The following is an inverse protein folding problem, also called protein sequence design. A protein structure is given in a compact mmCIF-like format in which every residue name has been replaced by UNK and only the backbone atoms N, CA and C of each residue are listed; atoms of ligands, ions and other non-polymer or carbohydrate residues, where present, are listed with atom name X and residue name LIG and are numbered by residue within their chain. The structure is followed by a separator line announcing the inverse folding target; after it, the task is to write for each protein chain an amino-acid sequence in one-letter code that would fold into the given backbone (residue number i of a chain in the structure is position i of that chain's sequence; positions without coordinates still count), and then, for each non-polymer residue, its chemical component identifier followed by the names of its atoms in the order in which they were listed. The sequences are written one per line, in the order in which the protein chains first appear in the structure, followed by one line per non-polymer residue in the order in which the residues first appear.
data_IF_462430033344
#
_entry.id   IF_462430033344
#
_cell.length_a   1.000
_cell.length_b   1.000
_cell.length_c   1.000
_cell.angle_alpha   90.00
_cell.angle_beta   90.00
_cell.angle_gamma   90.00
#
_symmetry.space_group_name_H-M   'P 1'
#
loop_
_entity.id
_entity.type
_entity.pdbx_description
1 polymer ?
#
# COMPACT_ATOMS: atom_id res chain seq x y z
N UNK A 1 28.53 73.59 -5.48
CA UNK A 1 28.60 72.24 -4.72
C UNK A 1 28.03 71.57 -4.29
N UNK A 2 27.38 70.59 -5.84
CA UNK A 2 26.06 69.95 -5.36
C UNK A 2 25.89 68.78 -6.64
N UNK A 3 26.75 68.48 -7.35
CA UNK A 3 26.31 67.56 -8.76
C UNK A 3 27.69 66.38 -8.30
N UNK A 4 28.19 65.99 -7.57
CA UNK A 4 29.37 64.93 -7.15
C UNK A 4 29.15 63.78 -6.29
N UNK A 5 27.65 64.16 -5.57
CA UNK A 5 27.49 62.94 -4.51
C UNK A 5 26.50 62.44 -4.81
N UNK A 6 25.60 62.54 -5.89
CA UNK A 6 24.80 61.43 -6.18
C UNK A 6 25.33 60.63 -7.37
N UNK A 7 25.96 60.97 -8.08
CA UNK A 7 26.51 59.39 -9.23
C UNK A 7 27.61 58.58 -8.56
N UNK A 8 28.34 58.89 -7.62
CA UNK A 8 28.62 57.61 -6.16
C UNK A 8 28.20 56.61 -6.01
N UNK A 9 26.51 56.94 -5.33
CA UNK A 9 26.08 56.09 -4.48
C UNK A 9 25.10 55.37 -5.59
N UNK A 10 24.94 56.06 -6.98
CA UNK A 10 24.15 54.83 -7.99
C UNK A 10 25.26 53.96 -9.11
N UNK A 11 26.38 54.09 -8.49
CA UNK A 11 27.21 53.35 -9.38
C UNK A 11 27.90 51.98 -8.36
N UNK A 12 27.36 52.59 -6.94
CA UNK A 12 28.08 51.23 -6.01
C UNK A 12 26.68 50.56 -5.55
N UNK A 13 25.87 50.87 -6.12
CA UNK A 13 24.10 50.28 -5.58
C UNK A 13 24.14 49.29 -6.74
N UNK A 14 24.86 49.65 -8.25
CA UNK A 14 24.67 49.03 -9.36
C UNK A 14 25.21 47.72 -9.46
N UNK A 15 26.37 47.81 -8.54
CA UNK A 15 27.50 47.19 -8.54
C UNK A 15 27.34 46.05 -7.43
N UNK A 16 26.81 46.62 -6.55
CA UNK A 16 26.86 45.83 -4.96
C UNK A 16 25.73 44.81 -5.76
N UNK A 17 24.10 45.42 -6.35
CA UNK A 17 23.35 44.67 -6.80
C UNK A 17 23.36 43.44 -7.96
N UNK A 18 24.43 44.10 -8.87
CA UNK A 18 24.74 43.23 -9.94
C UNK A 18 26.11 42.03 -9.22
N UNK A 19 26.77 42.20 -8.20
CA UNK A 19 27.56 41.24 -7.75
C UNK A 19 26.84 40.17 -6.30
N UNK A 20 25.57 40.81 -5.68
CA UNK A 20 24.34 39.79 -5.13
C UNK A 20 23.59 39.08 -6.06
N UNK A 21 23.05 40.02 -7.25
CA UNK A 21 22.51 38.80 -8.28
C UNK A 21 22.62 38.30 -9.41
N UNK A 22 24.11 38.19 -9.09
CA UNK A 22 25.01 36.44 -10.07
C UNK A 22 25.29 35.62 -9.16
N UNK A 23 25.23 35.88 -7.78
CA UNK A 23 24.84 34.75 -6.96
C UNK A 23 24.09 33.94 -6.32
N UNK A 24 22.73 34.15 -6.55
CA UNK A 24 21.46 33.82 -6.22
C UNK A 24 20.49 33.26 -7.43
N UNK A 25 21.52 32.26 -8.70
CA UNK A 25 20.54 32.21 -10.14
C UNK A 25 21.02 31.46 -10.80
N UNK A 26 22.28 30.22 -10.62
CA UNK A 26 22.50 29.57 -11.40
C UNK A 26 23.23 28.50 -10.16
N UNK A 27 21.41 27.97 -10.26
CA UNK A 27 21.68 26.68 -9.29
C UNK A 27 22.27 25.88 -10.91
N UNK A 28 22.96 25.33 -11.15
CA UNK A 28 23.96 24.28 -12.03
C UNK A 28 22.59 23.22 -11.84
N UNK A 29 21.83 23.05 -12.86
CA UNK A 29 20.35 22.11 -12.90
C UNK A 29 21.22 20.66 -12.59
N UNK A 30 21.87 20.05 -11.96
CA UNK A 30 22.16 18.96 -11.74
C UNK A 30 21.15 18.42 -12.10
N UNK A 31 20.63 17.59 -13.38
CA UNK A 31 19.55 17.09 -13.63
C UNK A 31 19.89 15.41 -13.35
N UNK A 32 20.52 15.43 -12.37
CA UNK A 32 20.52 13.72 -11.91
C UNK A 32 19.87 13.40 -10.49
N UNK A 33 18.96 12.54 -10.17
CA UNK A 33 18.05 12.71 -9.40
C UNK A 33 18.85 11.70 -8.54
N UNK A 34 19.14 12.47 -7.25
CA UNK A 34 20.23 12.02 -6.15
C UNK A 34 19.13 11.14 -5.21
N UNK A 35 19.89 10.05 -4.19
CA UNK A 35 19.29 9.37 -3.21
C UNK A 35 18.79 10.19 -1.80
N UNK A 36 17.04 9.30 -1.69
CA UNK A 36 16.78 10.80 -0.82
C UNK A 36 16.79 9.50 0.57
N UNK A 37 16.58 10.27 1.81
CA UNK A 37 16.56 9.89 2.81
C UNK A 37 15.39 9.02 3.85
N UNK A 38 15.02 8.17 4.37
CA UNK A 38 14.10 7.75 4.81
C UNK A 38 12.93 8.56 5.66
N UNK A 39 11.82 8.97 5.21
CA UNK A 39 11.05 9.96 5.76
C UNK A 39 10.92 9.10 7.64
N UNK A 40 11.18 10.64 8.01
CA UNK A 40 11.18 10.32 10.06
C UNK A 40 9.26 9.91 10.01
N UNK A 41 8.81 8.97 10.93
CA UNK A 41 7.49 8.48 11.68
C UNK A 41 7.06 10.39 11.67
N UNK A 42 5.62 10.19 11.66
CA UNK A 42 4.83 11.59 12.23
C UNK A 42 4.55 11.01 13.62
N UNK A 43 4.69 12.40 14.46
CA UNK A 43 4.29 12.53 16.18
C UNK A 43 3.29 11.61 16.27
N UNK A 44 1.79 11.50 15.53
CA UNK A 44 0.96 10.70 16.05
C UNK A 44 0.61 9.66 14.60
N UNK A 45 0.11 8.97 14.61
CA UNK A 45 -0.27 7.63 13.63
C UNK A 45 -1.92 7.47 14.23
N UNK A 46 -2.44 7.79 12.43
CA UNK A 46 -3.71 7.91 12.56
C UNK A 46 -4.64 8.42 10.80
N UNK A 47 -5.47 7.97 10.91
CA UNK A 47 -5.93 7.84 9.80
C UNK A 47 -5.51 9.19 8.57
N UNK A 48 -4.92 10.21 8.92
CA UNK A 48 -4.61 10.98 7.96
C UNK A 48 -2.98 10.93 7.76
N UNK A 49 -2.31 10.79 9.20
CA UNK A 49 -1.00 11.21 9.11
C UNK A 49 -0.44 9.41 8.54
N UNK A 50 -0.83 8.73 8.70
CA UNK A 50 -0.38 7.09 8.06
C UNK A 50 -0.48 6.95 6.85
N UNK A 51 -1.57 7.42 6.27
CA UNK A 51 -1.46 7.29 4.76
C UNK A 51 -0.25 7.79 4.23
N UNK A 52 -0.28 9.90 4.76
CA UNK A 52 0.85 10.23 4.16
C UNK A 52 1.98 10.19 4.32
N UNK A 53 2.08 9.09 5.35
CA UNK A 53 3.74 8.74 5.67
C UNK A 53 4.21 7.08 4.90
N UNK A 54 2.96 6.39 4.93
CA UNK A 54 3.35 5.58 3.95
C UNK A 54 3.72 5.42 2.50
N UNK A 55 3.41 6.82 2.06
CA UNK A 55 3.07 7.25 0.53
C UNK A 55 4.96 7.73 0.55
N UNK A 56 5.09 8.61 1.33
CA UNK A 56 6.36 9.34 1.66
C UNK A 56 7.19 7.75 1.28
N UNK A 57 7.22 6.93 2.55
CA UNK A 57 8.54 6.00 2.80
C UNK A 57 8.27 5.00 1.35
N UNK A 58 6.94 4.85 0.39
CA UNK A 58 7.17 4.11 -1.21
C UNK A 58 7.66 5.08 -1.78
N UNK A 59 7.44 6.35 -2.40
CA UNK A 59 8.04 7.10 -2.94
C UNK A 59 9.54 7.09 -2.84
N UNK A 60 9.87 7.17 -1.51
CA UNK A 60 11.42 7.14 -1.05
C UNK A 60 12.08 6.20 -1.42
N UNK A 61 11.44 4.79 -1.40
CA UNK A 61 11.93 3.26 -1.87
C UNK A 61 11.98 3.32 -3.33
N UNK A 62 10.95 3.49 -3.84
CA UNK A 62 10.77 3.50 -5.41
C UNK A 62 12.07 4.10 -6.05
N UNK A 63 12.00 5.27 -5.69
CA UNK A 63 13.16 6.84 -6.24
C UNK A 63 14.39 5.90 -5.94
N UNK A 64 15.04 5.61 -4.91
CA UNK A 64 15.76 4.79 -4.74
C UNK A 64 15.82 3.45 -5.40
N UNK A 65 15.74 2.76 -5.39
CA UNK A 65 15.49 1.57 -6.38
C UNK A 65 16.14 1.84 -7.73
N UNK A 66 14.80 2.36 -8.31
CA UNK A 66 15.49 2.96 -9.89
C UNK A 66 16.59 3.80 -10.48
N UNK A 67 16.70 4.51 -8.80
CA UNK A 67 18.33 5.29 -8.83
C UNK A 67 19.49 4.13 -8.91
N UNK A 68 19.23 2.87 -7.90
CA UNK A 68 20.25 1.71 -8.29
C UNK A 68 20.75 1.01 -8.90
N UNK A 69 19.36 0.77 -10.14
CA UNK A 69 19.24 -0.15 -11.16
C UNK A 69 19.17 0.81 -12.83
N UNK A 70 19.21 1.90 -12.34
CA UNK A 70 18.99 3.00 -13.93
C UNK A 70 19.61 4.31 -13.67
N UNK A 71 20.38 5.09 -14.50
CA UNK A 71 20.57 6.49 -14.26
C UNK A 71 20.05 7.55 -15.11
N UNK A 72 18.13 7.52 -14.90
CA UNK A 72 17.60 8.43 -15.79
C UNK A 72 17.95 9.74 -15.39
N UNK A 73 17.66 10.69 -16.13
CA UNK A 73 18.19 12.04 -15.78
C UNK A 73 17.06 12.82 -14.88
N UNK A 74 15.57 12.21 -15.16
CA UNK A 74 14.77 12.35 -13.93
C UNK A 74 13.57 11.47 -14.45
N UNK A 75 13.32 11.60 -12.87
CA UNK A 75 12.31 10.58 -12.18
C UNK A 75 11.11 11.19 -11.61
N UNK A 76 9.80 10.71 -11.97
CA UNK A 76 8.23 11.42 -11.43
C UNK A 76 7.57 10.13 -10.98
N UNK A 77 7.23 10.40 -9.95
CA UNK A 77 6.62 9.21 -9.07
C UNK A 77 5.17 9.87 -8.59
N UNK A 78 4.20 9.15 -9.12
CA UNK A 78 2.93 9.26 -8.65
C UNK A 78 2.30 8.58 -7.98
N UNK A 79 1.61 8.67 -6.62
CA UNK A 79 1.50 7.77 -5.55
C UNK A 79 -0.57 8.05 -5.25
N UNK A 80 -0.82 7.23 -4.61
CA UNK A 80 -1.96 7.37 -4.20
C UNK A 80 -2.63 5.94 -2.95
N UNK A 81 -2.62 6.60 -2.02
CA UNK A 81 -2.60 5.92 -0.53
C UNK A 81 -4.07 6.13 0.38
N UNK A 82 -4.52 4.97 1.10
CA UNK A 82 -5.61 5.02 1.71
C UNK A 82 -5.33 4.45 2.91
N UNK A 83 -6.26 4.54 3.98
CA UNK A 83 -6.15 3.92 5.15
C UNK A 83 -7.11 2.79 5.11
N UNK A 84 -7.03 1.36 5.59
CA UNK A 84 -7.92 0.64 5.96
C UNK A 84 -8.11 -0.18 6.68
N UNK A 85 -7.31 0.15 7.69
CA UNK A 85 -7.95 -0.58 9.19
C UNK A 85 -7.29 -0.02 10.27
N UNK A 86 -7.67 0.27 11.25
CA UNK A 86 -7.10 1.09 12.29
C UNK A 86 -7.41 -0.01 14.07
N UNK A 87 -6.24 -0.23 14.14
CA UNK A 87 -6.15 -0.74 15.53
C UNK A 87 -5.91 0.07 16.76
N UNK A 88 -6.13 -0.38 17.98
CA UNK A 88 -4.90 0.50 19.17
C UNK A 88 -3.72 0.85 18.56
N UNK A 89 -3.49 -0.11 17.83
CA UNK A 89 -1.44 -0.02 18.49
C UNK A 89 -0.98 0.37 16.46
N UNK A 90 -1.78 0.09 15.73
CA UNK A 90 -1.11 0.19 14.07
C UNK A 90 -2.59 0.29 13.64
N UNK A 91 -1.93 1.22 12.35
CA UNK A 91 -2.85 1.71 11.04
C UNK A 91 -2.23 0.90 9.74
N UNK A 92 -3.01 0.39 9.16
CA UNK A 92 -2.90 -0.12 7.71
C UNK A 92 -3.21 0.51 6.67
N UNK A 93 -2.46 0.50 5.98
CA UNK A 93 -2.53 1.42 4.64
C UNK A 93 -1.80 0.89 3.37
N UNK A 94 -2.85 0.99 2.19
CA UNK A 94 -2.24 0.69 0.91
C UNK A 94 -1.61 1.87 0.36
N UNK A 95 -1.13 1.40 -0.28
CA UNK A 95 0.06 2.01 -1.07
C UNK A 95 -0.14 2.02 -2.55
N UNK A 96 -0.29 2.80 -3.63
CA UNK A 96 -0.18 2.30 -4.90
C UNK A 96 0.75 3.21 -6.20
N UNK A 97 2.07 2.81 -6.01
CA UNK A 97 2.97 4.27 -6.81
C UNK A 97 3.39 3.60 -7.95
N UNK A 98 3.50 4.78 -8.96
CA UNK A 98 4.24 4.10 -10.16
C UNK A 98 4.89 5.24 -10.37
N UNK A 99 5.74 4.86 -11.09
CA UNK A 99 7.03 5.92 -11.83
C UNK A 99 6.81 6.20 -13.08
N UNK A 100 7.59 7.32 -13.61
CA UNK A 100 7.93 7.58 -15.27
C UNK A 100 9.15 7.70 -14.67
N UNK A 101 10.47 7.52 -15.70
CA UNK A 101 11.76 7.82 -16.01
C UNK A 101 11.77 8.37 -17.31
N UNK A 102 12.58 9.37 -17.29
CA UNK A 102 13.18 9.75 -18.63
C UNK A 102 14.76 10.20 -18.36
N UNK A 103 15.12 9.54 -19.89
CA UNK A 103 16.41 8.93 -20.30
C UNK A 103 16.70 9.69 -21.95
N UNK A 104 17.62 10.62 -22.06
CA UNK A 104 18.26 10.78 -23.34
C UNK A 104 17.47 10.97 -24.27
N UNK A 105 15.64 11.50 -24.05
CA UNK A 105 15.01 11.88 -25.21
C UNK A 105 13.86 10.74 -25.26
N UNK A 106 14.30 9.46 -24.68
CA UNK A 106 13.04 8.46 -24.19
C UNK A 106 12.38 8.87 -22.76
N UNK A 107 11.35 8.27 -22.89
CA UNK A 107 10.11 7.88 -21.77
C UNK A 107 9.78 6.56 -21.58
N UNK A 108 10.11 5.84 -20.13
CA UNK A 108 9.41 4.86 -19.57
C UNK A 108 8.74 4.87 -18.81
N UNK A 109 7.43 4.41 -18.84
CA UNK A 109 6.36 4.28 -17.63
C UNK A 109 6.89 3.23 -17.18
N UNK A 110 6.64 3.36 -15.47
CA UNK A 110 6.25 1.75 -14.98
C UNK A 110 5.14 1.36 -14.60
N UNK A 111 5.13 0.31 -13.94
CA UNK A 111 4.11 -0.52 -14.15
C UNK A 111 3.52 -0.31 -12.44
N UNK A 112 2.34 0.24 -12.22
CA UNK A 112 2.01 0.70 -10.88
C UNK A 112 1.90 -0.62 -9.89
N UNK A 113 2.48 -0.01 -8.90
CA UNK A 113 3.05 -1.12 -7.88
C UNK A 113 2.09 -1.24 -6.63
N UNK A 114 1.13 -1.73 -5.95
CA UNK A 114 0.55 -1.87 -4.78
C UNK A 114 1.13 -2.83 -3.59
N UNK A 115 1.60 -2.08 -2.52
CA UNK A 115 2.05 -2.80 -1.67
C UNK A 115 0.98 -2.06 -0.20
N UNK A 116 1.24 -3.01 0.54
CA UNK A 116 0.01 -2.97 2.27
C UNK A 116 1.60 -2.40 3.58
N UNK A 117 1.07 -1.40 3.78
CA UNK A 117 1.74 -1.34 5.28
C UNK A 117 1.22 -1.27 6.49
N UNK A 118 1.89 -1.84 7.50
CA UNK A 118 1.43 -1.81 8.73
C UNK A 118 2.36 -0.63 9.56
N UNK A 119 1.74 0.24 9.82
CA UNK A 119 2.45 1.53 10.58
C UNK A 119 2.08 1.11 11.85
N UNK A 120 3.25 1.42 13.09
CA UNK A 120 2.75 1.21 14.51
C UNK A 120 3.94 2.85 14.99
N UNK A 121 3.81 3.09 16.56
CA UNK A 121 4.83 4.03 17.25
C UNK A 121 6.29 3.30 16.88
N UNK A 122 6.13 1.72 17.33
CA UNK A 122 7.34 0.94 17.03
C UNK A 122 8.52 1.48 15.72
N UNK A 123 7.91 1.63 14.38
CA UNK A 123 7.95 1.71 12.69
C UNK A 123 6.93 1.00 11.89
N UNK A 124 7.18 0.98 10.84
CA UNK A 124 6.67 0.24 9.88
C UNK A 124 6.56 -0.82 9.39
N UNK A 125 5.83 -2.07 8.80
CA UNK A 125 6.44 -2.94 7.81
C UNK A 125 5.69 -3.14 6.97
N UNK A 126 6.30 -3.63 5.66
CA UNK A 126 5.98 -3.25 4.40
C UNK A 126 5.89 -4.45 4.10
N UNK A 127 4.85 -5.07 3.30
CA UNK A 127 4.23 -6.41 2.46
C UNK A 127 3.82 -6.44 1.39
N UNK A 128 4.23 -6.84 0.29
CA UNK A 128 4.02 -6.79 -1.57
C UNK A 128 3.02 -8.23 -1.39
N UNK A 129 2.05 -7.52 -2.68
CA UNK A 129 1.03 -8.15 -2.92
C UNK A 129 1.36 -9.82 -3.57
N UNK A 130 1.14 -10.81 -2.53
CA UNK A 130 1.10 -12.29 -3.43
C UNK A 130 -0.63 -12.46 -3.48
N UNK A 131 -0.84 -12.71 -4.95
CA UNK A 131 -1.86 -13.01 -5.33
C UNK A 131 -1.72 -14.64 -6.00
N UNK A 132 -2.67 -15.02 -4.77
CA UNK A 132 -3.22 -16.87 -5.69
C UNK A 132 -4.66 -16.24 -6.03
N UNK A 133 -5.40 -17.38 -6.56
CA UNK A 133 -6.46 -17.37 -7.18
C UNK A 133 -6.74 -18.89 -6.34
N UNK A 134 -7.94 -18.55 -5.21
CA UNK A 134 -8.20 -19.73 -4.55
C UNK A 134 -8.93 -20.50 -5.25
N UNK A 135 -8.68 -21.97 -5.79
CA UNK A 135 -9.41 -23.03 -6.11
C UNK A 135 -10.30 -23.19 -5.43
N UNK A 136 -11.31 -23.11 -6.05
CA UNK A 136 -12.76 -23.93 -5.44
C UNK A 136 -12.50 -24.98 -4.79
N UNK A 137 -12.48 -25.35 -3.81
CA UNK A 137 -13.01 -26.95 -3.50
C UNK A 137 -14.36 -27.58 -3.63
N UNK A 138 -14.47 -28.36 -4.91
CA UNK A 138 -15.85 -29.05 -5.16
C UNK A 138 -16.05 -29.70 -3.88
N UNK A 139 -17.29 -29.46 -3.14
CA UNK A 139 -17.64 -30.60 -2.44
C UNK A 139 -18.94 -31.57 -3.59
N UNK A 140 -18.70 -32.59 -3.32
CA UNK A 140 -19.29 -33.79 -4.03
C UNK A 140 -20.76 -33.86 -3.93
N UNK A 141 -21.70 -32.60 -4.02
CA UNK A 141 -23.11 -32.34 -3.46
C UNK A 141 -24.06 -31.42 -4.70
N UNK A 142 -24.17 -32.20 -5.83
CA UNK A 142 -24.81 -32.29 -6.90
C UNK A 142 -25.53 -31.60 -7.09
N UNK A 143 -25.81 -30.25 -6.51
CA UNK A 143 -26.92 -28.89 -6.87
C UNK A 143 -25.93 -27.54 -6.78
N UNK A 144 -26.27 -27.24 -8.79
CA UNK A 144 -26.72 -26.45 -9.50
C UNK A 144 -25.94 -24.54 -8.99
N UNK A 145 -25.35 -24.30 -10.30
CA UNK A 145 -24.93 -22.38 -10.10
C UNK A 145 -23.35 -22.73 -9.72
N UNK A 146 -22.58 -22.43 -10.74
CA UNK A 146 -21.39 -21.09 -10.65
C UNK A 146 -20.89 -20.52 -9.29
N UNK A 147 -20.49 -21.19 -8.44
CA UNK A 147 -19.32 -20.12 -8.15
C UNK A 147 -18.35 -19.76 -8.76
N UNK A 148 -18.04 -18.79 -9.15
CA UNK A 148 -16.81 -18.02 -9.76
C UNK A 148 -15.80 -18.56 -8.75
N UNK A 149 -14.70 -18.68 -8.73
CA UNK A 149 -13.49 -18.76 -8.27
C UNK A 149 -13.17 -17.22 -7.77
N UNK A 150 -12.94 -17.32 -6.06
CA UNK A 150 -13.08 -16.33 -5.72
C UNK A 150 -11.40 -15.21 -5.97
N UNK A 151 -10.43 -14.24 -6.55
CA UNK A 151 -9.14 -13.67 -6.32
C UNK A 151 -9.18 -13.56 -4.83
N UNK A 152 -8.03 -14.08 -4.41
CA UNK A 152 -7.62 -13.25 -3.30
C UNK A 152 -6.12 -13.27 -3.53
N UNK A 153 -5.80 -11.60 -2.80
CA UNK A 153 -5.35 -10.85 -3.17
C UNK A 153 -4.37 -11.08 -1.69
N UNK A 154 -3.28 -11.16 -1.27
CA UNK A 154 -3.10 -11.71 -0.25
C UNK A 154 -1.47 -10.93 0.30
N UNK A 155 -0.97 -10.35 1.98
CA UNK A 155 -0.31 -9.13 1.87
C UNK A 155 0.63 -9.85 3.12
N UNK A 156 1.53 -10.03 2.84
CA UNK A 156 2.75 -10.71 4.08
C UNK A 156 3.66 -9.93 4.69
N UNK A 157 3.65 -9.74 6.30
CA UNK A 157 4.33 -9.17 6.85
C UNK A 157 5.33 -9.85 7.52
N UNK A 158 6.69 -9.60 6.89
CA UNK A 158 8.28 -10.40 7.62
C UNK A 158 8.34 -12.08 6.96
N UNK A 159 9.83 -11.74 8.14
CA UNK A 159 10.67 -12.87 7.08
C UNK A 159 11.05 -14.15 8.01
N UNK A 160 9.48 -14.48 9.00
CA UNK A 160 9.26 -15.92 9.57
C UNK A 160 8.32 -16.68 9.47
N UNK A 161 8.57 -17.87 9.64
CA UNK A 161 7.63 -19.23 8.78
C UNK A 161 6.65 -19.29 9.68
N UNK A 162 5.28 -18.81 9.82
CA UNK A 162 4.10 -20.01 10.60
C UNK A 162 2.86 -19.74 9.45
N UNK A 163 2.79 -21.28 9.39
CA UNK A 163 2.01 -21.37 8.38
C UNK A 163 -0.02 -21.01 8.58
N UNK A 164 -0.66 -20.42 8.48
CA UNK A 164 -1.82 -19.99 8.25
C UNK A 164 -2.96 -20.06 6.98
N UNK A 165 -3.29 -21.32 7.27
CA UNK A 165 -4.95 -22.07 6.65
C UNK A 165 -5.80 -21.27 6.24
N UNK A 166 -5.99 -20.60 5.87
CA UNK A 166 -7.72 -19.90 5.61
C UNK A 166 -8.60 -20.47 5.00
N UNK A 167 -9.74 -20.63 5.07
CA UNK A 167 -10.75 -21.30 4.58
C UNK A 167 -12.39 -20.34 5.04
N UNK A 168 -12.65 -20.10 3.86
CA UNK A 168 -13.56 -19.34 3.51
C UNK A 168 -14.72 -20.25 2.98
N UNK A 169 -15.32 -20.28 3.82
CA UNK A 169 -16.84 -21.03 3.38
C UNK A 169 -18.20 -19.93 3.06
N UNK A 170 -18.91 -20.46 2.22
CA UNK A 170 -20.66 -19.67 1.95
C UNK A 170 -21.65 -20.61 2.65
N UNK A 171 -22.21 -19.77 3.71
CA UNK A 171 -23.54 -20.74 4.31
C UNK A 171 -24.81 -19.99 3.94
N UNK A 172 -25.54 -20.98 3.06
CA UNK A 172 -26.45 -20.10 2.72
C UNK A 172 -28.16 -20.44 3.71
N UNK A 173 -28.40 -19.38 3.62
CA UNK A 173 -29.15 -18.90 4.79
C UNK A 173 -30.51 -19.62 5.06
N UNK A 174 -31.02 -20.70 4.34
CA UNK A 174 -32.58 -21.57 4.23
C UNK A 174 -32.36 -23.07 4.51
N UNK A 175 -31.32 -23.68 3.44
CA UNK A 175 -31.23 -25.19 3.18
C UNK A 175 -30.18 -25.60 2.67
N UNK A 176 -29.68 -26.42 3.85
CA UNK A 176 -28.94 -27.75 3.71
C UNK A 176 -27.27 -27.30 3.45
N UNK A 177 -26.24 -27.33 3.75
CA UNK A 177 -24.52 -27.38 3.75
C UNK A 177 -24.26 -27.45 1.95
N UNK A 178 -24.40 -26.98 0.92
CA UNK A 178 -23.66 -26.67 -0.10
C UNK A 178 -23.17 -25.69 0.04
N UNK A 179 -21.53 -25.64 0.33
CA UNK A 179 -20.79 -24.35 0.28
C UNK A 179 -19.60 -25.03 -0.37
N UNK A 180 -19.35 -23.57 -1.30
CA UNK A 180 -18.19 -23.55 -1.71
C UNK A 180 -16.95 -23.79 -0.64
N UNK A 181 -16.23 -24.35 -0.29
CA UNK A 181 -15.03 -23.59 0.50
C UNK A 181 -13.61 -23.81 -0.38
N UNK A 182 -12.61 -22.13 0.11
CA UNK A 182 -12.05 -21.88 -0.57
C UNK A 182 -10.81 -21.77 0.76
N UNK A 183 -10.07 -22.33 0.43
CA UNK A 183 -8.38 -22.86 1.35
C UNK A 183 -7.16 -22.13 0.38
N UNK A 184 -6.73 -21.37 1.52
CA UNK A 184 -5.26 -20.81 1.31
C UNK A 184 -4.16 -20.40 2.30
N UNK A 185 -3.18 -21.17 1.79
CA UNK A 185 -2.15 -21.43 3.30
C UNK A 185 -0.87 -20.51 2.83
N UNK A 186 -0.60 -19.89 3.77
CA UNK A 186 0.89 -18.64 4.15
C UNK A 186 1.18 -18.50 5.03
N UNK A 187 2.77 -18.77 4.96
CA UNK A 187 3.45 -18.36 6.18
C UNK A 187 3.35 -17.19 6.37
N UNK A 188 2.93 -16.36 7.52
CA UNK A 188 3.33 -15.13 8.09
C UNK A 188 3.61 -15.39 9.21
N UNK A 189 4.52 -13.83 10.06
CA UNK A 189 4.83 -14.07 11.49
C UNK A 189 3.68 -12.61 12.38
N UNK A 190 3.51 -12.19 11.32
CA UNK A 190 2.83 -10.34 12.10
C UNK A 190 1.68 -10.17 11.06
N UNK A 191 1.26 -10.88 10.84
CA UNK A 191 -0.95 -10.72 10.32
C UNK A 191 -0.72 -10.84 8.96
N UNK A 192 -1.78 -11.76 8.11
CA UNK A 192 -2.05 -11.84 7.18
C UNK A 192 -3.17 -10.79 6.83
N UNK A 193 -3.35 -10.35 5.59
CA UNK A 193 -4.23 -9.39 5.31
C UNK A 193 -4.67 -9.91 3.94
N UNK A 194 -5.83 -10.26 3.45
CA UNK A 194 -6.75 -10.80 2.34
C UNK A 194 -7.59 -9.88 1.66
N UNK A 195 -7.32 -9.44 1.13
CA UNK A 195 -8.36 -8.46 0.17
C UNK A 195 -9.34 -9.28 -0.90
N UNK A 196 -10.69 -9.24 -1.19
CA UNK A 196 -11.09 -9.90 -1.92
C UNK A 196 -13.06 -9.35 -2.31
N UNK A 197 -13.19 -10.01 -3.04
CA UNK A 197 -14.62 -9.22 -3.76
C UNK A 197 -15.17 -10.65 -3.63
N UNK A 198 -16.65 -10.25 -3.39
CA UNK A 198 -17.67 -11.20 -2.68
C UNK A 198 -18.92 -10.83 -4.11
N UNK A 199 -19.26 -11.39 -4.52
CA UNK A 199 -19.70 -10.93 -5.95
C UNK A 199 -21.70 -11.75 -5.36
N UNK A 200 -21.52 -12.32 -4.01
CA UNK A 200 -23.49 -13.39 -4.10
C UNK A 200 -23.18 -12.98 -2.10
N UNK A 201 -24.57 -12.00 -2.21
CA UNK A 201 -25.02 -11.82 -1.20
C UNK A 201 -25.30 -13.12 -0.14
N UNK A 202 -25.12 -13.22 0.80
CA UNK A 202 -25.38 -14.39 1.95
C UNK A 202 -24.21 -14.85 3.42
N UNK A 203 -24.45 -15.04 4.12
CA UNK A 203 -23.41 -15.46 5.20
C UNK A 203 -22.53 -16.22 4.56
N UNK A 204 -21.20 -15.81 5.38
CA UNK A 204 -20.19 -16.66 4.88
C UNK A 204 -19.37 -16.91 6.22
N UNK A 205 -18.15 -18.07 6.53
CA UNK A 205 -17.57 -18.14 7.64
C UNK A 205 -16.21 -18.34 7.23
N UNK A 206 -15.63 -17.46 8.15
CA UNK A 206 -13.74 -17.23 7.83
C UNK A 206 -13.34 -17.94 9.07
N UNK A 207 -12.59 -18.88 8.73
CA UNK A 207 -11.49 -19.64 9.72
C UNK A 207 -10.35 -19.36 9.15
N UNK A 208 -9.30 -19.84 10.13
CA UNK A 208 -8.11 -19.33 10.56
C UNK A 208 -7.75 -20.01 11.21
N UNK A 209 -6.63 -21.06 10.65
CA UNK A 209 -5.80 -21.53 11.27
C UNK A 209 -4.55 -21.62 11.76
N UNK A 210 -3.56 -21.51 12.60
CA UNK A 210 -2.61 -21.92 12.73
C UNK A 210 -2.15 -23.18 13.29
N UNK A 211 -0.65 -23.43 13.57
CA UNK A 211 -0.47 -24.99 14.21
C UNK A 211 -1.06 -25.32 15.84
N UNK A 212 -0.86 -23.77 16.57
CA UNK A 212 -1.28 -23.47 17.78
C UNK A 212 -3.02 -23.18 18.04
N UNK A 213 -3.48 -22.40 17.00
CA UNK A 213 -4.81 -22.14 17.30
C UNK A 213 -5.77 -22.34 16.09
N UNK A 214 -7.40 -22.31 16.17
CA UNK A 214 -8.05 -21.75 15.45
C UNK A 214 -9.24 -20.94 15.42
N UNK A 215 -9.50 -19.92 14.62
CA UNK A 215 -10.26 -19.06 14.94
C UNK A 215 -11.20 -18.84 14.22
N UNK A 216 -12.63 -18.53 14.15
CA UNK A 216 -13.42 -18.88 13.28
C UNK A 216 -14.54 -17.45 13.70
N UNK A 217 -14.84 -16.94 12.19
CA UNK A 217 -15.72 -15.85 12.43
C UNK A 217 -16.73 -15.46 11.04
N UNK A 218 -18.39 -14.99 11.66
CA UNK A 218 -19.15 -15.38 10.26
C UNK A 218 -19.07 -13.68 9.81
N UNK A 219 -19.29 -13.65 8.69
CA UNK A 219 -19.58 -12.33 7.41
C UNK A 219 -21.08 -12.52 7.10
N UNK A 220 -21.81 -11.49 7.21
CA UNK A 220 -23.14 -11.55 6.25
C UNK A 220 -22.94 -10.42 5.16
N UNK A 221 -22.96 -10.76 3.84
CA UNK A 221 -22.69 -10.13 2.89
C UNK A 221 -24.59 -9.62 2.22
N UNK A 222 -24.57 -8.25 2.46
CA UNK A 222 -25.99 -7.96 2.55
C UNK A 222 -26.15 -7.93 1.15
N UNK A 223 -25.27 -7.31 0.09
CA UNK A 223 -25.27 -6.67 -1.23
C UNK A 223 -24.63 -7.58 -2.11
N UNK A 224 -24.42 -7.58 -3.20
CA UNK A 224 -23.35 -7.65 -4.43
C UNK A 224 -22.00 -7.01 -4.52
N UNK A 225 -21.33 -7.71 -4.53
CA UNK A 225 -19.53 -6.60 -4.59
C UNK A 225 -19.16 -6.16 -3.36
N UNK A 226 -19.08 -6.67 -2.12
CA UNK A 226 -18.18 -5.87 -1.05
C UNK A 226 -17.35 -6.44 -0.96
N UNK A 227 -16.23 -6.06 -0.77
CA UNK A 227 -14.84 -6.14 -0.54
C UNK A 227 -14.59 -6.54 0.94
N UNK A 228 -14.11 -7.80 1.26
CA UNK A 228 -13.50 -8.04 2.57
C UNK A 228 -12.56 -8.13 2.70
N UNK A 229 -12.16 -7.95 3.84
CA UNK A 229 -10.93 -7.46 4.07
C UNK A 229 -10.25 -8.53 5.31
N UNK A 230 -9.62 -9.52 5.72
CA UNK A 230 -9.41 -10.09 6.95
C UNK A 230 -7.77 -10.30 6.79
N UNK A 231 -8.07 -9.77 7.98
CA UNK A 231 -6.77 -9.58 9.17
C UNK A 231 -6.59 -11.00 10.19
N UNK A 232 -5.27 -11.77 9.78
CA UNK A 232 -5.34 -12.86 10.65
C UNK A 232 -4.13 -12.80 11.59
N UNK A 233 -3.82 -12.65 12.85
CA UNK A 233 -2.47 -12.29 13.12
C UNK A 233 -3.23 -12.87 14.85
N UNK A 234 -1.51 -13.05 15.68
CA UNK A 234 -1.32 -14.13 16.78
C UNK A 234 -2.52 -13.47 17.85
N UNK A 235 -3.60 -12.34 17.72
CA UNK A 235 -4.00 -12.14 18.13
C UNK A 235 -5.53 -12.99 17.80
N UNK A 236 -6.06 -13.06 17.03
CA UNK A 236 -7.34 -13.90 16.20
C UNK A 236 -7.74 -13.36 14.69
N UNK A 237 -8.86 -13.21 14.18
CA UNK A 237 -8.98 -12.80 13.11
C UNK A 237 -9.75 -11.55 13.11
N UNK A 238 -9.83 -10.07 12.69
CA UNK A 238 -10.60 -9.49 12.12
C UNK A 238 -11.29 -8.93 11.40
N UNK A 239 -12.23 -8.92 10.77
CA UNK A 239 -12.82 -9.24 9.02
C UNK A 239 -13.71 -7.57 9.32
N UNK A 240 -13.01 -6.84 8.39
CA UNK A 240 -13.76 -5.53 8.04
C UNK A 240 -14.18 -5.35 6.36
N UNK A 241 -15.38 -4.81 6.47
CA UNK A 241 -16.17 -5.25 4.88
C UNK A 241 -16.46 -3.29 4.31
N UNK A 242 -15.31 -3.13 3.07
CA UNK A 242 -15.63 -1.65 2.48
C UNK A 242 -16.86 -1.98 0.78
N UNK A 243 -17.44 -1.29 0.72
CA UNK A 243 -18.38 -0.91 -0.35
C UNK A 243 -17.28 -1.30 -1.40
N UNK A 244 -17.11 -1.65 -2.57
CA UNK A 244 -16.44 -1.53 -3.51
C UNK A 244 -17.34 0.04 -4.21
N UNK A 245 -16.61 1.08 -4.49
CA UNK A 245 -17.26 2.22 -5.46
C UNK A 245 -17.51 1.58 -7.01
#
# INVERSE_FOLDING_TARGET
MEKGLFYGFLAIVVVIVGATGILLGVEISSNQPHLREAPSPPPAINDSSAPRYAEKIEKTKLHNRILNNTSPDRIEIGCNSRSVVSTSENQYVFVQCAATTYDDGSVSDGVPRTVLYRISPAGYTRAEQRGTQAESVQSDTTSLREFQPVPLLIYNFGERNSKFDIIVTVVNSSTGIAGTEYTESVESESGLFLDTVFKSPGKYRVKARTAESVTTDTWTLDNDRQRLMILAGPNGLQIEATRVP
#
